data_IF_366851421218
#
_entry.id   IF_366851421218
#
_cell.length_a   1.000
_cell.length_b   1.000
_cell.length_c   1.000
_cell.angle_alpha   90.00
_cell.angle_beta   90.00
_cell.angle_gamma   90.00
#
_symmetry.space_group_name_H-M   'P 1'
#
loop_
_entity.id
_entity.type
_entity.pdbx_description
1 polymer ?
#
# COMPACT_ATOMS: atom_id res chain seq x y z
N UNK A 1 20.68 -9.70 60.68
CA UNK A 1 20.58 -8.39 61.79
C UNK A 1 21.61 -7.50 61.16
N UNK A 2 21.67 -5.70 61.07
CA UNK A 2 22.03 -5.01 60.90
C UNK A 2 23.49 -4.77 61.17
N UNK A 3 24.24 -3.40 60.22
CA UNK A 3 24.09 -1.91 60.21
C UNK A 3 24.45 -1.20 59.02
N UNK A 4 23.52 -0.78 58.33
CA UNK A 4 23.51 0.60 57.71
C UNK A 4 24.58 1.45 57.35
N UNK A 5 25.52 1.71 56.61
CA UNK A 5 25.96 3.43 56.24
C UNK A 5 25.92 3.49 54.20
N UNK A 6 24.62 4.44 54.18
CA UNK A 6 24.76 5.57 53.82
C UNK A 6 25.99 6.33 53.58
N UNK A 7 26.00 7.16 52.34
CA UNK A 7 26.49 8.41 51.88
C UNK A 7 25.78 8.49 50.60
N UNK A 8 25.25 9.34 50.66
CA UNK A 8 25.47 11.32 50.38
C UNK A 8 25.28 11.87 48.75
N UNK A 9 24.30 12.40 48.40
CA UNK A 9 24.08 12.96 47.65
C UNK A 9 24.68 14.42 47.44
N UNK A 10 25.41 15.13 46.64
CA UNK A 10 25.07 16.32 46.84
C UNK A 10 24.74 16.90 44.78
N UNK A 11 23.97 17.91 44.90
CA UNK A 11 23.07 18.44 43.81
C UNK A 11 24.11 19.47 42.72
N UNK A 12 23.05 19.60 41.59
CA UNK A 12 23.36 20.25 40.69
C UNK A 12 23.94 20.12 39.38
N UNK A 13 23.19 20.54 38.47
CA UNK A 13 23.56 21.44 37.60
C UNK A 13 21.93 21.43 36.54
N UNK A 14 21.02 22.38 36.19
CA UNK A 14 20.34 22.61 35.42
C UNK A 14 20.67 23.73 34.38
N UNK A 15 20.86 22.81 33.22
CA UNK A 15 20.72 23.43 31.78
C UNK A 15 19.49 23.30 31.19
N UNK A 16 18.72 24.00 31.08
CA UNK A 16 17.50 24.28 30.55
C UNK A 16 18.15 24.92 28.96
N UNK A 17 18.19 23.85 27.95
CA UNK A 17 18.44 24.50 26.28
C UNK A 17 16.78 24.18 25.64
N UNK A 18 16.23 25.07 25.67
CA UNK A 18 15.07 25.40 24.68
C UNK A 18 15.80 25.64 23.19
N UNK A 19 15.63 24.36 22.53
CA UNK A 19 15.96 24.42 20.92
C UNK A 19 14.95 25.50 20.43
N UNK A 20 14.50 26.76 19.90
CA UNK A 20 14.01 27.10 19.61
C UNK A 20 13.37 26.57 18.05
N UNK A 21 12.26 26.90 17.62
CA UNK A 21 11.48 26.98 16.28
C UNK A 21 11.49 27.62 15.97
N UNK A 22 12.93 28.41 14.40
CA UNK A 22 12.83 29.19 13.81
C UNK A 22 12.15 28.69 12.74
N UNK A 23 10.76 29.05 12.49
CA UNK A 23 10.21 29.15 11.33
C UNK A 23 10.26 29.93 10.58
N UNK A 24 10.79 30.03 9.25
CA UNK A 24 11.08 31.02 8.37
C UNK A 24 9.93 31.59 7.74
N UNK A 25 8.79 32.90 7.79
CA UNK A 25 8.35 33.55 6.61
C UNK A 25 8.24 33.04 5.43
N UNK A 26 7.27 32.16 4.47
CA UNK A 26 7.17 31.87 3.45
C UNK A 26 7.05 32.95 2.70
N UNK A 27 7.49 33.84 1.93
CA UNK A 27 7.08 35.21 0.93
C UNK A 27 5.96 34.39 -0.03
N UNK A 28 5.13 34.60 -0.39
CA UNK A 28 4.06 34.25 -1.47
C UNK A 28 4.78 34.70 -2.82
N UNK A 29 5.45 33.68 -3.39
CA UNK A 29 6.14 33.73 -4.94
C UNK A 29 4.51 33.46 -5.71
N UNK A 30 3.92 35.31 -6.14
CA UNK A 30 3.19 35.50 -7.36
C UNK A 30 4.05 34.74 -8.82
N UNK A 31 3.66 33.52 -9.20
CA UNK A 31 4.07 33.30 -10.80
C UNK A 31 3.31 34.69 -11.29
N UNK A 32 4.32 34.68 -12.26
CA UNK A 32 4.59 36.06 -13.45
C UNK A 32 3.70 34.80 -14.45
N UNK A 33 2.82 35.14 -14.56
CA UNK A 33 2.17 34.87 -16.11
C UNK A 33 2.97 34.91 -17.10
N UNK A 34 3.45 33.56 -17.74
CA UNK A 34 4.07 33.60 -19.06
C UNK A 34 3.05 33.74 -20.08
N UNK A 35 3.35 33.99 -20.92
CA UNK A 35 2.53 33.43 -21.99
C UNK A 35 2.37 31.85 -22.94
N UNK A 36 1.66 31.31 -22.26
CA UNK A 36 1.60 30.21 -23.29
C UNK A 36 0.95 29.98 -24.75
N UNK A 37 2.29 30.07 -25.52
CA UNK A 37 2.44 29.71 -26.79
C UNK A 37 1.57 28.26 -27.11
N UNK A 38 0.60 28.26 -27.34
CA UNK A 38 -0.42 26.90 -27.81
C UNK A 38 0.11 26.59 -29.49
N UNK A 39 1.30 25.96 -29.25
CA UNK A 39 1.50 24.84 -30.41
C UNK A 39 0.65 24.03 -30.43
N UNK A 40 -0.47 24.06 -31.73
CA UNK A 40 -1.20 23.33 -31.99
C UNK A 40 -0.69 21.81 -32.41
N UNK A 41 -1.15 20.69 -31.71
CA UNK A 41 -0.80 19.52 -31.91
C UNK A 41 -1.61 18.48 -33.00
N UNK A 42 -1.24 17.76 -34.49
CA UNK A 42 -1.89 17.45 -34.80
C UNK A 42 -2.47 16.80 -34.37
N UNK A 43 -4.33 16.22 -34.16
CA UNK A 43 -4.90 15.72 -34.05
C UNK A 43 -5.19 13.96 -34.37
N UNK A 44 -4.68 13.10 -34.05
CA UNK A 44 -4.20 11.69 -34.60
C UNK A 44 -5.08 11.07 -33.98
N UNK A 45 -6.45 11.22 -34.97
CA UNK A 45 -7.30 10.23 -35.27
C UNK A 45 -7.44 8.92 -35.08
N UNK A 46 -7.10 7.99 -34.53
CA UNK A 46 -6.81 6.48 -34.11
C UNK A 46 -6.22 6.13 -32.75
N UNK A 47 -6.04 6.54 -31.84
CA UNK A 47 -6.20 5.88 -30.36
C UNK A 47 -7.29 5.55 -30.16
N UNK A 48 -7.35 3.95 -30.16
CA UNK A 48 -8.84 2.91 -29.55
C UNK A 48 -8.03 3.44 -28.10
N UNK A 49 -9.06 4.55 -27.36
CA UNK A 49 -9.07 4.66 -25.84
C UNK A 49 -9.46 4.10 -25.01
N UNK A 50 -8.09 3.27 -24.31
CA UNK A 50 -8.48 2.38 -23.72
C UNK A 50 -9.01 2.58 -22.67
N UNK A 51 -10.26 2.51 -22.05
CA UNK A 51 -11.13 2.87 -20.84
C UNK A 51 -10.69 2.77 -19.60
N UNK A 52 -9.24 3.17 -19.08
CA UNK A 52 -9.01 3.13 -18.07
C UNK A 52 -10.05 3.38 -17.26
N UNK A 53 -10.13 3.22 -16.14
CA UNK A 53 -11.13 3.45 -14.99
C UNK A 53 -10.38 5.12 -14.67
N UNK A 54 -11.29 5.75 -15.02
CA UNK A 54 -10.70 7.69 -14.40
C UNK A 54 -10.13 7.43 -12.79
N UNK A 55 -9.44 7.21 -12.60
CA UNK A 55 -9.13 7.54 -10.71
C UNK A 55 -8.69 9.17 -10.61
N UNK A 56 -8.88 9.75 -9.55
CA UNK A 56 -8.69 11.02 -9.10
C UNK A 56 -6.69 11.06 -9.34
N UNK A 57 -5.70 12.03 -9.96
CA UNK A 57 -4.35 12.29 -9.70
C UNK A 57 -4.05 11.78 -8.75
N UNK A 58 -4.95 11.51 -6.86
CA UNK A 58 -4.24 11.18 -5.86
C UNK A 58 -4.00 9.65 -5.86
N UNK A 59 -5.03 9.06 -6.41
CA UNK A 59 -5.22 7.46 -6.31
C UNK A 59 -4.13 6.85 -7.90
N UNK A 60 -3.88 7.50 -9.26
CA UNK A 60 -3.18 7.45 -9.74
C UNK A 60 -1.58 7.22 -9.24
N UNK A 61 -1.24 8.35 -8.07
CA UNK A 61 0.18 8.80 -7.57
C UNK A 61 -0.03 7.57 -7.04
N UNK A 62 -0.55 6.94 -5.66
CA UNK A 62 -0.41 5.88 -5.06
C UNK A 62 -0.33 4.62 -6.18
N UNK A 63 -1.08 4.39 -7.28
CA UNK A 63 -0.83 3.12 -7.94
C UNK A 63 0.41 3.04 -8.77
N UNK A 64 0.74 4.15 -9.11
CA UNK A 64 2.31 4.47 -9.63
C UNK A 64 3.41 4.06 -8.46
N UNK A 65 3.20 4.51 -7.09
CA UNK A 65 4.16 4.29 -5.99
C UNK A 65 4.18 2.71 -6.07
N UNK A 66 2.83 2.12 -6.06
CA UNK A 66 2.39 0.52 -5.50
C UNK A 66 3.47 -0.26 -6.57
N UNK A 67 3.66 0.46 -8.08
CA UNK A 67 3.72 -0.47 -8.62
C UNK A 67 5.53 -0.25 -9.27
N UNK A 68 6.12 1.07 -7.82
CA UNK A 68 7.68 0.94 -8.32
C UNK A 68 8.36 0.13 -6.94
N UNK A 69 7.53 0.31 -6.25
CA UNK A 69 7.40 -0.87 -4.61
C UNK A 69 7.38 -2.03 -5.01
N UNK A 70 6.33 -2.61 -5.59
CA UNK A 70 6.56 -4.09 -6.59
C UNK A 70 8.12 -4.36 -7.30
N UNK A 71 8.29 -3.77 -8.11
CA UNK A 71 9.50 -3.84 -9.04
C UNK A 71 10.61 -3.74 -7.95
N UNK A 72 10.56 -3.21 -7.02
CA UNK A 72 11.84 -3.20 -5.94
C UNK A 72 11.63 -4.34 -5.15
N UNK A 73 11.16 -4.86 -5.21
CA UNK A 73 10.49 -6.61 -4.09
C UNK A 73 9.48 -5.69 -2.68
N UNK A 74 9.94 -4.51 -2.56
CA UNK A 74 9.02 -4.26 -1.39
C UNK A 74 7.76 -4.20 -1.22
N UNK A 75 6.84 -5.81 -1.22
CA UNK A 75 5.42 -5.68 -1.22
C UNK A 75 4.90 -5.35 0.27
N UNK A 76 4.96 -5.03 0.87
CA UNK A 76 4.73 -4.10 2.08
C UNK A 76 4.57 -2.95 1.76
N UNK A 77 5.37 -2.07 1.49
CA UNK A 77 5.36 -0.78 0.75
C UNK A 77 4.65 -0.32 -0.37
N UNK A 78 4.44 -1.52 -0.99
CA UNK A 78 3.32 -1.64 -2.20
C UNK A 78 1.66 -1.33 -1.59
N UNK A 79 1.78 -2.62 -0.51
CA UNK A 79 0.31 -2.53 -0.05
C UNK A 79 -0.28 -1.45 0.87
N UNK A 80 0.90 -0.94 1.36
CA UNK A 80 0.32 0.63 2.14
C UNK A 80 -0.24 1.39 0.95
N UNK A 81 0.63 1.71 -0.20
CA UNK A 81 0.12 2.13 -1.13
C UNK A 81 -1.26 2.51 -1.69
N UNK A 82 -1.40 0.99 -2.05
CA UNK A 82 -2.87 0.40 -2.02
C UNK A 82 -4.15 0.44 -1.24
N UNK A 83 -3.68 0.50 0.03
CA UNK A 83 -4.83 0.65 1.20
C UNK A 83 -4.62 2.34 0.92
N UNK A 84 -4.01 2.72 1.21
CA UNK A 84 -4.10 4.86 1.06
C UNK A 84 -5.05 5.04 -0.22
N UNK A 85 -5.13 4.02 -1.43
CA UNK A 85 -5.63 4.32 -2.79
C UNK A 85 -7.63 3.54 -2.18
N UNK A 86 -7.17 2.49 -1.62
CA UNK A 86 -8.75 1.90 -1.29
C UNK A 86 -9.32 2.97 -0.04
N UNK A 87 -8.84 3.85 0.59
CA UNK A 87 -9.49 5.19 1.65
C UNK A 87 -9.97 6.24 0.61
N UNK A 88 -9.74 6.18 -0.76
CA UNK A 88 -10.13 7.30 -1.61
C UNK A 88 -10.91 6.73 -2.53
N UNK A 89 -10.74 5.28 -3.12
CA UNK A 89 -11.97 4.49 -3.47
C UNK A 89 -12.12 3.60 -2.84
N UNK A 90 -12.65 3.36 -2.12
CA UNK A 90 -13.39 2.29 -1.13
C UNK A 90 -13.98 0.87 -1.94
N UNK A 91 -14.01 1.22 -3.11
CA UNK A 91 -15.32 0.45 -3.62
C UNK A 91 -14.61 -0.09 -4.86
N UNK A 92 -13.92 0.20 -5.70
CA UNK A 92 -13.08 -0.13 -6.31
C UNK A 92 -12.41 -1.46 -6.36
N UNK A 93 -12.95 -2.61 -7.21
CA UNK A 93 -12.63 -3.96 -6.96
C UNK A 93 -11.26 -4.19 -7.50
N UNK A 94 -11.19 -3.36 -8.40
CA UNK A 94 -9.45 -3.59 -9.59
C UNK A 94 -8.27 -3.67 -8.33
N UNK A 95 -8.75 -2.28 -7.63
CA UNK A 95 -7.64 -2.17 -5.93
C UNK A 95 -7.86 -3.89 -4.71
N UNK A 96 -8.76 -3.66 -4.46
CA UNK A 96 -9.21 -4.71 -3.49
C UNK A 96 -8.19 -6.14 -4.25
N UNK A 97 -8.18 -6.44 -5.30
CA UNK A 97 -7.82 -7.85 -6.08
C UNK A 97 -6.39 -7.28 -6.20
N UNK A 98 -5.68 -6.30 -6.54
CA UNK A 98 -4.13 -5.99 -6.46
C UNK A 98 -3.78 -6.08 -4.81
N UNK A 99 -4.40 -5.84 -3.98
CA UNK A 99 -3.79 -6.01 -2.82
C UNK A 99 -4.32 -7.78 -2.22
N UNK A 100 -5.21 -8.04 -2.53
CA UNK A 100 -5.17 -9.70 -2.43
C UNK A 100 -3.90 -10.56 -3.25
N UNK A 101 -3.81 -10.45 -4.18
CA UNK A 101 -2.86 -10.83 -5.25
C UNK A 101 -1.13 -10.56 -4.34
N UNK A 102 -1.04 -9.15 -3.86
CA UNK A 102 0.12 -9.12 -2.52
C UNK A 102 -0.15 -10.09 -1.48
N UNK A 103 -0.91 -9.87 -1.14
CA UNK A 103 -1.07 -10.74 0.30
C UNK A 103 -0.83 -11.96 -0.19
N UNK A 104 -1.37 -13.17 -1.05
CA UNK A 104 -1.07 -13.95 -2.00
C UNK A 104 0.63 -14.06 -1.64
N UNK A 105 1.28 -12.93 -2.00
CA UNK A 105 2.87 -13.19 -2.50
C UNK A 105 3.27 -13.45 -1.48
N UNK A 106 2.72 -12.55 -0.35
CA UNK A 106 3.48 -12.95 1.04
C UNK A 106 2.99 -14.09 2.19
N UNK A 107 2.19 -14.75 1.12
CA UNK A 107 2.12 -16.49 2.05
C UNK A 107 0.67 -15.89 2.93
N UNK A 108 0.29 -14.54 2.65
CA UNK A 108 -0.69 -14.31 3.38
C UNK A 108 -2.16 -14.93 2.75
N UNK A 109 -2.46 -16.53 2.88
CA UNK A 109 -3.32 -16.62 2.14
C UNK A 109 -4.95 -16.51 2.51
N UNK A 110 -4.86 -16.18 3.76
CA UNK A 110 -6.30 -16.45 4.36
C UNK A 110 -6.78 -14.85 4.02
N UNK A 111 -5.59 -14.14 4.88
CA UNK A 111 -6.39 -12.64 4.04
C UNK A 111 -6.52 -12.19 2.57
N UNK A 112 -5.18 -12.71 2.03
CA UNK A 112 -5.45 -12.85 -0.12
C UNK A 112 -7.23 -13.21 0.01
N UNK A 113 -7.66 -14.60 0.20
CA UNK A 113 -9.02 -15.30 0.12
C UNK A 113 -10.31 -14.28 0.48
N UNK A 114 -10.04 -12.99 1.98
CA UNK A 114 -11.09 -12.32 1.62
C UNK A 114 -10.98 -11.40 1.18
N UNK A 115 -9.70 -10.65 0.69
CA UNK A 115 -9.59 -9.34 -0.05
C UNK A 115 -10.42 -9.90 -1.26
N UNK A 116 -9.86 -10.58 -1.64
CA UNK A 116 -10.69 -11.48 -3.35
C UNK A 116 -12.31 -11.34 -3.46
N UNK A 117 -12.28 -12.15 -2.29
CA UNK A 117 -14.12 -12.24 -2.04
C UNK A 117 -14.82 -10.64 -1.83
N UNK A 118 -14.08 -9.55 -1.09
CA UNK A 118 -14.01 -7.89 -1.20
C UNK A 118 -14.01 -7.79 -2.25
N UNK A 119 -13.08 -7.78 -3.30
CA UNK A 119 -13.07 -7.80 -4.87
C UNK A 119 -14.53 -7.99 -5.49
N UNK A 120 -14.93 -8.88 -5.06
CA UNK A 120 -16.11 -9.69 -5.85
C UNK A 120 -17.62 -9.18 -5.88
N UNK A 121 -17.37 -8.65 -4.37
CA UNK A 121 -18.29 -7.64 -4.27
C UNK A 121 -18.70 -6.30 -4.72
N UNK A 122 -17.69 -6.23 -5.24
CA UNK A 122 -17.42 -4.62 -5.80
C UNK A 122 -17.33 -4.89 -7.49
N UNK A 123 -17.34 -5.75 -7.62
CA UNK A 123 -16.92 -5.47 -9.38
C UNK A 123 -17.88 -6.07 -10.04
N UNK A 124 -19.43 -5.81 -9.69
CA UNK A 124 -20.57 -5.75 -10.81
C UNK A 124 -20.82 -6.75 -11.70
N UNK A 125 -20.81 -5.92 -12.75
CA UNK A 125 -20.69 -7.12 -13.95
C UNK A 125 -19.19 -7.30 -14.44
N UNK A 126 -18.10 -6.92 -14.05
CA UNK A 126 -16.54 -7.43 -14.69
C UNK A 126 -16.55 -8.96 -14.41
N UNK A 127 -16.95 -9.69 -15.56
CA UNK A 127 -16.88 -11.31 -15.21
C UNK A 127 -15.22 -11.78 -15.62
N UNK A 128 -14.50 -10.68 -16.13
CA UNK A 128 -13.49 -11.02 -16.14
C UNK A 128 -12.47 -10.63 -14.49
N UNK A 129 -12.32 -9.65 -13.90
CA UNK A 129 -12.22 -9.82 -12.32
C UNK A 129 -12.58 -10.95 -11.61
N UNK A 130 -13.70 -11.27 -11.58
CA UNK A 130 -14.13 -12.11 -10.85
C UNK A 130 -13.86 -13.50 -11.30
N UNK A 131 -13.41 -13.80 -12.66
CA UNK A 131 -12.39 -15.02 -12.82
C UNK A 131 -11.37 -15.14 -12.56
N UNK A 132 -10.37 -14.09 -12.18
CA UNK A 132 -9.27 -13.80 -11.79
C UNK A 132 -9.72 -13.92 -10.40
N UNK A 133 -10.52 -13.07 -9.67
CA UNK A 133 -10.23 -13.43 -8.17
C UNK A 133 -10.97 -14.91 -7.73
N UNK A 134 -11.41 -15.35 -8.65
CA UNK A 134 -11.76 -17.54 -8.07
C UNK A 134 -10.51 -17.89 -8.31
N UNK A 135 -9.53 -17.99 -9.39
CA UNK A 135 -9.04 -18.19 -9.12
C UNK A 135 -7.55 -17.68 -8.10
N UNK A 136 -7.84 -16.74 -8.12
CA UNK A 136 -7.03 -16.54 -6.05
C UNK A 136 -7.31 -17.31 -5.48
N UNK A 137 -8.90 -17.02 -5.02
CA UNK A 137 -9.30 -17.46 -3.64
C UNK A 137 -8.90 -19.51 -4.30
N UNK A 138 -9.36 -19.89 -5.13
CA UNK A 138 -8.93 -21.23 -5.32
C UNK A 138 -7.11 -21.74 -4.65
N UNK A 139 -6.71 -20.73 -5.36
CA UNK A 139 -4.90 -21.00 -5.12
C UNK A 139 -4.22 -20.69 -3.79
N UNK A 140 -5.25 -19.70 -3.05
CA UNK A 140 -4.92 -19.35 -1.43
C UNK A 140 -5.53 -20.53 -0.44
N UNK A 141 -6.65 -20.74 -1.41
CA UNK A 141 -7.48 -22.33 -0.21
C UNK A 141 -6.47 -23.66 -0.34
N UNK A 142 -5.91 -23.64 -1.32
CA UNK A 142 -4.66 -25.02 -1.50
C UNK A 142 -4.12 -24.26 -0.85
N UNK A 143 -2.98 -23.34 -0.83
CA UNK A 143 -2.15 -23.21 -0.23
C UNK A 143 -2.06 -22.68 0.87
N UNK A 144 -3.13 -22.94 1.46
CA UNK A 144 -3.73 -22.89 2.90
C UNK A 144 -3.55 -24.73 3.44
N UNK A 145 -4.22 -25.68 2.34
CA UNK A 145 -4.76 -27.14 2.83
C UNK A 145 -3.38 -27.56 3.04
N UNK A 146 -2.35 -27.00 1.78
CA UNK A 146 -0.79 -27.73 1.72
C UNK A 146 -0.15 -27.53 2.97
N UNK A 147 -0.36 -26.39 3.98
CA UNK A 147 0.55 -26.16 4.81
C UNK A 147 -0.36 -26.78 6.21
N UNK A 148 -1.77 -26.50 6.02
CA UNK A 148 -2.41 -27.55 7.30
C UNK A 148 -1.76 -28.91 7.56
N UNK A 149 -1.27 -29.67 6.40
CA UNK A 149 -1.16 -31.04 6.11
C UNK A 149 0.05 -31.58 5.49
N UNK A 150 0.99 -31.65 6.67
CA UNK A 150 1.44 -33.20 6.58
C UNK A 150 2.99 -32.75 7.63
N UNK A 151 2.06 -33.21 8.97
CA UNK A 151 3.34 -34.05 10.04
C UNK A 151 4.25 -35.54 8.71
N UNK A 152 5.41 -35.31 8.70
CA UNK A 152 5.92 -36.25 7.62
C UNK A 152 5.50 -37.79 8.65
N UNK A 153 4.97 -38.56 8.44
CA UNK A 153 4.97 -39.71 8.94
C UNK A 153 5.86 -41.02 7.92
N UNK A 154 6.92 -41.09 9.08
CA UNK A 154 8.09 -42.16 8.26
C UNK A 154 9.07 -41.54 8.28
N UNK A 155 9.88 -41.83 9.51
CA UNK A 155 11.42 -42.15 8.91
C UNK A 155 11.39 -43.36 10.37
N UNK A 156 11.95 -44.66 9.88
CA UNK A 156 12.45 -45.37 11.15
C UNK A 156 13.52 -44.88 11.85
N UNK A 157 13.84 -45.54 12.97
CA UNK A 157 14.81 -45.07 14.14
C UNK A 157 16.10 -45.93 13.71
#
# INVERSE_FOLDING_TARGET
MNPSSRNALPPLLLTLLLAGCAVPPRTPQTPAAAPVEETAQPYDAGARVAVHPRHPRSVNALLTAAERQEAAGNRTAAAGSLERALRIEPRNARLWHRLAALRYREARYALAEQLALRSNAFAGGDRALKQLNQRLIEAARRARGDGIGTPRRGEPR
#
